data_IF_660135442004
#
_entry.id   IF_660135442004
#
_cell.length_a   1.000
_cell.length_b   1.000
_cell.length_c   1.000
_cell.angle_alpha   90.00
_cell.angle_beta   90.00
_cell.angle_gamma   90.00
#
_symmetry.space_group_name_H-M   'P 1'
#
loop_
_entity.id
_entity.type
_entity.pdbx_description
1 polymer ?
#
# COMPACT_ATOMS: atom_id res chain seq x y z
N UNK A 1 19.60 -17.77 -21.42
CA UNK A 1 19.19 -16.30 -21.88
C UNK A 1 19.45 -15.60 -20.71
N UNK A 2 20.18 -14.49 -21.04
CA UNK A 2 20.47 -13.37 -19.83
C UNK A 2 19.69 -12.08 -20.68
N UNK A 3 18.69 -11.74 -19.62
CA UNK A 3 17.31 -10.53 -19.77
C UNK A 3 18.39 -9.21 -19.58
N UNK A 4 19.54 -8.79 -20.19
CA UNK A 4 19.98 -8.34 -20.18
C UNK A 4 19.36 -6.62 -20.63
N UNK A 5 18.27 -6.47 -20.82
CA UNK A 5 17.54 -5.10 -20.84
C UNK A 5 16.03 -5.10 -20.28
N UNK A 6 15.92 -5.77 -19.38
CA UNK A 6 15.28 -5.83 -18.36
C UNK A 6 15.00 -4.63 -17.49
N UNK A 7 13.96 -3.92 -17.78
CA UNK A 7 13.74 -2.96 -16.73
C UNK A 7 12.75 -3.12 -15.39
N UNK A 8 11.22 -3.34 -15.93
CA UNK A 8 10.35 -3.49 -15.07
C UNK A 8 9.87 -5.08 -14.91
N UNK A 9 9.97 -5.77 -13.75
CA UNK A 9 9.53 -7.27 -13.64
C UNK A 9 8.62 -7.15 -12.57
N UNK A 10 7.36 -7.48 -12.69
CA UNK A 10 6.22 -7.50 -11.68
C UNK A 10 5.40 -8.43 -12.09
N UNK A 11 5.80 -9.88 -11.29
CA UNK A 11 5.32 -10.81 -10.89
C UNK A 11 4.07 -11.44 -10.05
N UNK A 12 3.71 -10.22 -9.08
CA UNK A 12 2.95 -10.13 -7.94
C UNK A 12 1.49 -11.00 -7.77
N UNK A 13 1.13 -11.27 -6.95
CA UNK A 13 -0.06 -11.83 -6.77
C UNK A 13 -0.43 -13.11 -7.51
N UNK A 14 0.70 -13.97 -7.72
CA UNK A 14 0.50 -15.27 -8.04
C UNK A 14 1.00 -16.45 -6.96
N UNK A 15 1.21 -17.63 -7.88
CA UNK A 15 1.43 -18.99 -6.90
C UNK A 15 2.86 -19.33 -7.04
N UNK A 16 3.86 -18.61 -7.17
CA UNK A 16 4.81 -18.61 -7.41
C UNK A 16 5.96 -19.09 -5.87
N UNK A 17 6.44 -20.37 -6.10
CA UNK A 17 6.65 -21.53 -5.06
C UNK A 17 8.29 -21.83 -5.04
N UNK A 18 9.07 -21.84 -4.21
CA UNK A 18 10.44 -22.34 -4.37
C UNK A 18 11.27 -20.97 -4.08
N UNK A 19 12.52 -21.20 -4.34
CA UNK A 19 13.84 -19.87 -3.65
C UNK A 19 13.47 -19.06 -4.70
N UNK A 20 14.05 -17.52 -4.41
CA UNK A 20 14.67 -16.79 -5.43
C UNK A 20 15.87 -16.98 -5.87
N UNK A 21 16.04 -17.45 -7.47
CA UNK A 21 17.13 -17.57 -7.57
C UNK A 21 18.39 -16.46 -7.64
N UNK A 22 19.51 -16.79 -7.45
CA UNK A 22 20.81 -16.13 -7.33
C UNK A 22 20.89 -15.05 -8.61
N UNK A 23 20.78 -15.88 -10.12
CA UNK A 23 20.50 -15.04 -11.13
C UNK A 23 20.05 -13.89 -11.52
N UNK A 24 18.99 -13.54 -10.28
CA UNK A 24 18.28 -11.91 -10.07
C UNK A 24 19.22 -11.13 -10.61
N UNK A 25 20.55 -11.32 -9.83
CA UNK A 25 21.71 -9.98 -9.84
C UNK A 25 22.40 -9.57 -10.88
N UNK A 26 21.93 -10.62 -11.91
CA UNK A 26 22.23 -10.39 -13.16
C UNK A 26 21.84 -9.34 -14.18
N UNK A 27 20.40 -9.21 -13.59
CA UNK A 27 19.69 -7.79 -14.09
C UNK A 27 20.29 -6.76 -14.06
N UNK A 28 21.27 -5.96 -14.36
CA UNK A 28 21.77 -4.72 -14.32
C UNK A 28 20.98 -3.33 -14.34
N UNK A 29 20.36 -3.63 -14.92
CA UNK A 29 19.74 -2.12 -15.62
C UNK A 29 17.49 -2.19 -14.77
N UNK A 30 17.77 -3.45 -14.03
CA UNK A 30 16.37 -3.53 -13.27
C UNK A 30 16.12 -2.39 -12.25
N UNK A 31 15.14 -1.56 -12.41
CA UNK A 31 14.22 -0.44 -12.25
C UNK A 31 13.28 -1.02 -10.94
N UNK A 32 12.74 -2.00 -11.09
CA UNK A 32 11.28 -2.47 -10.59
C UNK A 32 11.36 -3.81 -10.50
N UNK A 33 11.24 -4.54 -9.24
CA UNK A 33 11.06 -5.23 -9.02
C UNK A 33 9.66 -5.69 -8.02
N UNK A 34 8.99 -6.44 -8.61
CA UNK A 34 7.38 -6.87 -7.67
C UNK A 34 7.37 -8.32 -7.58
N UNK A 35 7.99 -9.05 -6.32
CA UNK A 35 6.96 -10.42 -6.41
C UNK A 35 6.43 -10.87 -5.57
N UNK A 36 5.83 -9.29 -4.70
CA UNK A 36 5.05 -9.70 -3.43
C UNK A 36 3.24 -10.45 -4.09
N UNK A 37 2.87 -11.04 -2.73
CA UNK A 37 1.65 -12.00 -2.68
C UNK A 37 1.82 -13.00 -3.39
N UNK A 38 3.13 -13.87 -3.56
CA UNK A 38 3.46 -15.20 -4.01
C UNK A 38 3.87 -16.06 -2.79
N UNK A 39 4.65 -17.61 -2.81
CA UNK A 39 4.61 -18.54 -1.69
C UNK A 39 5.68 -18.36 -1.90
N UNK A 40 6.86 -17.51 -2.21
CA UNK A 40 8.18 -17.64 -2.48
C UNK A 40 9.00 -17.91 -0.90
N UNK A 41 10.00 -19.20 -0.61
CA UNK A 41 10.56 -19.45 0.19
C UNK A 41 12.01 -19.09 0.47
N UNK A 42 12.61 -19.24 1.24
CA UNK A 42 14.28 -19.56 2.18
C UNK A 42 14.62 -17.97 2.03
N UNK A 43 15.69 -17.94 1.86
CA UNK A 43 16.52 -16.57 1.90
C UNK A 43 16.66 -16.38 0.80
N UNK A 44 16.87 -14.29 0.93
CA UNK A 44 16.79 -13.43 -0.02
C UNK A 44 17.82 -13.54 -0.20
N UNK A 45 18.42 -13.77 -1.41
CA UNK A 45 19.69 -14.04 -2.49
C UNK A 45 20.46 -12.66 -2.21
N UNK A 46 21.71 -12.95 -1.25
CA UNK A 46 22.80 -11.50 -1.21
C UNK A 46 22.85 -11.00 -3.25
N UNK A 47 22.77 -11.69 -3.94
CA UNK A 47 22.94 -10.86 -5.36
C UNK A 47 22.10 -10.10 -5.95
N UNK A 48 20.98 -9.87 -4.89
CA UNK A 48 19.81 -8.80 -5.35
C UNK A 48 20.44 -7.50 -4.79
N UNK A 49 21.45 -6.88 -3.68
CA UNK A 49 22.39 -6.09 -3.87
C UNK A 49 23.01 -5.68 -4.85
N UNK A 50 23.74 -6.28 -5.69
CA UNK A 50 24.12 -6.23 -7.13
C UNK A 50 23.36 -5.34 -8.22
N UNK A 51 22.31 -5.32 -7.71
CA UNK A 51 21.19 -4.59 -8.70
C UNK A 51 21.06 -3.37 -8.53
N UNK A 52 22.25 -2.38 -9.61
CA UNK A 52 22.57 -0.63 -8.96
C UNK A 52 21.93 0.03 -9.71
N UNK A 53 20.98 -0.45 -10.84
CA UNK A 53 19.38 1.00 -10.75
C UNK A 53 18.30 0.46 -10.29
N UNK A 54 18.16 -0.35 -9.31
CA UNK A 54 16.99 -1.04 -8.79
C UNK A 54 16.25 0.37 -7.73
N UNK A 55 15.15 1.12 -8.36
CA UNK A 55 15.01 2.04 -7.42
C UNK A 55 12.91 1.56 -6.84
N UNK A 56 12.71 0.41 -7.18
CA UNK A 56 11.68 -0.42 -6.08
C UNK A 56 11.80 -1.62 -6.26
N UNK A 57 11.41 -1.97 -4.66
CA UNK A 57 11.46 -3.54 -4.31
C UNK A 57 9.92 -3.55 -4.03
N UNK A 58 9.15 -5.03 -3.94
CA UNK A 58 8.14 -5.25 -3.30
C UNK A 58 8.51 -6.69 -3.18
N UNK A 59 9.09 -7.29 -1.81
CA UNK A 59 8.76 -8.85 -1.36
C UNK A 59 8.00 -9.08 -0.46
N UNK A 60 6.95 -8.23 -0.22
CA UNK A 60 6.04 -8.47 0.78
C UNK A 60 4.91 -10.20 0.59
N UNK A 61 4.42 -10.38 1.56
CA UNK A 61 3.50 -11.15 1.61
C UNK A 61 4.15 -12.67 0.65
N UNK A 62 5.45 -12.98 1.64
CA UNK A 62 5.91 -14.65 1.19
C UNK A 62 6.24 -15.35 2.26
N UNK A 63 6.98 -16.28 1.99
CA UNK A 63 7.26 -17.65 3.06
C UNK A 63 9.07 -17.35 3.40
N UNK A 64 9.68 -15.71 2.50
CA UNK A 64 10.97 -15.47 3.07
C UNK A 64 11.29 -16.02 4.55
N UNK A 65 12.50 -15.92 4.23
CA UNK A 65 13.29 -16.27 5.62
C UNK A 65 14.79 -15.95 5.98
N UNK A 66 15.24 -15.91 7.31
CA UNK A 66 16.46 -15.26 7.35
C UNK A 66 16.88 -14.04 7.15
N UNK A 67 18.39 -13.37 7.55
CA UNK A 67 18.43 -12.08 7.28
C UNK A 67 18.89 -11.30 6.23
N UNK A 68 17.55 -10.00 6.22
CA UNK A 68 17.81 -9.02 4.88
C UNK A 68 19.31 -8.70 4.65
N UNK A 69 19.30 -9.12 3.26
CA UNK A 69 20.90 -8.70 2.97
C UNK A 69 20.96 -7.05 2.71
N UNK A 70 21.78 -6.38 3.23
CA UNK A 70 22.24 -5.17 3.82
C UNK A 70 23.47 -5.06 3.30
N UNK A 71 22.80 -4.76 1.43
CA UNK A 71 23.93 -4.36 0.44
C UNK A 71 23.85 -2.63 -0.12
N UNK A 72 24.64 -1.79 -1.02
CA UNK A 72 24.48 -0.55 -1.19
C UNK A 72 23.04 -0.23 -1.75
N UNK A 73 22.44 -0.58 -2.26
CA UNK A 73 20.77 0.10 -2.94
C UNK A 73 19.64 -0.23 -1.74
N UNK A 74 20.20 -1.57 -1.19
CA UNK A 74 19.17 -1.89 -0.09
C UNK A 74 18.92 -1.21 1.03
N UNK A 75 19.87 -0.61 1.61
CA UNK A 75 20.30 -0.11 2.50
C UNK A 75 19.69 1.49 2.51
N UNK A 76 19.06 1.79 0.99
CA UNK A 76 18.34 3.16 0.60
C UNK A 76 16.97 2.78 0.26
N UNK A 77 16.58 1.58 0.53
CA UNK A 77 15.61 1.47 0.71
C UNK A 77 14.80 1.33 2.02
N UNK A 78 14.30 2.54 2.70
CA UNK A 78 13.93 2.31 3.86
C UNK A 78 12.92 2.00 4.69
N UNK A 79 12.00 1.09 3.40
CA UNK A 79 10.64 0.96 3.49
C UNK A 79 10.35 -0.69 4.43
N UNK A 80 9.82 -0.57 5.25
CA UNK A 80 9.63 -1.57 5.97
C UNK A 80 8.65 -3.16 5.56
N UNK A 81 7.63 -2.15 4.20
CA UNK A 81 6.60 -2.00 3.93
C UNK A 81 7.15 -3.20 2.98
N UNK A 82 8.34 -3.16 2.47
CA UNK A 82 9.20 -4.27 1.51
C UNK A 82 8.91 -5.45 1.93
N UNK A 83 9.01 -5.86 3.20
CA UNK A 83 9.20 -7.16 3.78
C UNK A 83 8.14 -7.63 4.29
N UNK A 84 7.13 -7.18 4.82
CA UNK A 84 6.13 -7.15 5.84
C UNK A 84 5.47 -8.69 5.23
N UNK A 85 4.93 -8.95 6.43
CA UNK A 85 4.02 -10.57 5.75
C UNK A 85 4.92 -11.33 5.46
N UNK A 86 6.00 -11.45 5.89
CA UNK A 86 7.39 -12.64 5.75
C UNK A 86 7.32 -13.05 7.05
N UNK A 87 6.87 -14.27 7.70
CA UNK A 87 7.43 -14.17 9.06
C UNK A 87 8.37 -14.67 9.44
N UNK A 88 9.62 -15.21 9.03
CA UNK A 88 10.60 -15.69 8.91
C UNK A 88 11.71 -14.80 8.57
N UNK A 89 11.55 -13.65 7.93
CA UNK A 89 12.73 -12.55 7.94
C UNK A 89 13.14 -11.73 9.32
N UNK A 90 14.32 -11.23 9.35
CA UNK A 90 14.85 -10.60 10.48
C UNK A 90 15.73 -9.49 9.74
N UNK A 91 16.74 -8.54 10.67
CA UNK A 91 17.30 -8.09 10.65
C UNK A 91 16.67 -6.13 9.85
N UNK A 92 17.32 -5.26 9.92
CA UNK A 92 16.53 -4.22 9.47
C UNK A 92 16.61 -4.01 7.71
N UNK A 93 15.58 -3.35 7.51
CA UNK A 93 14.74 -2.40 8.22
C UNK A 93 13.48 -2.63 8.84
N UNK A 94 13.15 -4.12 9.52
CA UNK A 94 12.50 -5.02 10.29
C UNK A 94 13.20 -4.78 11.31
N UNK A 95 12.01 -4.39 12.87
CA UNK A 95 12.12 -4.26 13.83
C UNK A 95 12.79 -5.76 14.48
N UNK A 96 12.48 -6.89 13.92
CA UNK A 96 12.64 -8.03 14.33
C UNK A 96 14.32 -8.85 14.40
N UNK A 97 14.98 -8.98 15.45
CA UNK A 97 16.32 -9.49 15.57
C UNK A 97 16.67 -10.66 14.84
N UNK A 98 17.99 -10.67 14.51
CA UNK A 98 18.34 -12.05 13.93
C UNK A 98 18.91 -12.67 14.95
N UNK A 99 18.68 -13.84 14.96
CA UNK A 99 19.22 -15.27 15.93
C UNK A 99 20.86 -15.16 15.44
N UNK A 100 21.77 -14.48 16.67
CA UNK A 100 23.04 -14.52 16.03
C UNK A 100 23.51 -13.07 16.77
N UNK A 101 22.97 -11.88 16.98
CA UNK A 101 22.87 -10.82 17.21
C UNK A 101 22.84 -10.70 18.61
N UNK A 102 22.80 -11.42 19.28
CA UNK A 102 22.94 -11.54 21.14
C UNK A 102 24.28 -12.73 21.27
N UNK A 103 25.30 -12.04 21.79
CA UNK A 103 26.27 -12.57 22.70
C UNK A 103 25.81 -12.08 23.74
N UNK A 104 25.69 -12.55 25.03
CA UNK A 104 25.19 -12.24 26.22
C UNK A 104 24.15 -11.48 26.70
N UNK A 105 23.01 -12.65 26.84
CA UNK A 105 22.15 -12.27 27.94
C UNK A 105 20.68 -12.99 27.54
N UNK A 106 20.05 -13.67 28.72
CA UNK A 106 19.13 -15.05 28.03
C UNK A 106 17.53 -14.80 27.70
N UNK A 107 17.06 -15.69 27.59
CA UNK A 107 15.28 -16.05 26.95
C UNK A 107 14.88 -15.92 28.71
N UNK A 108 13.67 -14.63 28.33
CA UNK A 108 12.56 -15.49 28.46
C UNK A 108 11.57 -15.07 27.42
N UNK A 109 10.84 -15.94 26.80
CA UNK A 109 9.13 -15.91 26.30
C UNK A 109 8.84 -16.91 27.34
N UNK A 110 6.96 -16.92 28.10
CA UNK A 110 6.62 -15.57 27.54
C UNK A 110 6.13 -14.45 28.25
N UNK A 111 5.60 -13.40 27.76
CA UNK A 111 4.81 -12.47 28.69
C UNK A 111 4.12 -11.81 27.83
N UNK A 112 2.62 -11.89 27.30
CA UNK A 112 1.48 -10.56 27.14
C UNK A 112 2.07 -9.45 28.03
N UNK A 113 1.68 -8.41 27.25
CA UNK A 113 1.81 -6.99 27.86
C UNK A 113 2.64 -5.89 27.08
N UNK A 114 2.11 -5.46 26.03
CA UNK A 114 1.97 -3.96 26.38
C UNK A 114 3.21 -3.19 26.84
N UNK A 115 3.97 -2.23 26.04
CA UNK A 115 3.26 -1.15 25.08
C UNK A 115 4.61 -0.47 24.88
N UNK A 116 4.62 -0.41 23.46
CA UNK A 116 5.04 0.94 22.26
C UNK A 116 6.38 1.66 22.74
N UNK A 117 6.88 1.95 21.15
CA UNK A 117 7.26 3.16 21.47
C UNK A 117 7.93 3.56 19.84
N UNK A 118 7.14 3.36 18.86
CA UNK A 118 6.95 4.77 17.63
C UNK A 118 5.65 4.65 16.95
N UNK A 119 4.85 3.90 17.63
CA UNK A 119 3.12 4.33 17.06
C UNK A 119 2.31 5.35 17.58
N UNK A 120 2.95 6.09 18.92
CA UNK A 120 2.45 6.82 20.11
C UNK A 120 2.04 8.04 19.46
N UNK A 121 2.77 9.06 18.42
CA UNK A 121 2.49 10.02 17.98
C UNK A 121 1.11 10.00 16.42
N UNK A 122 1.06 8.84 15.96
CA UNK A 122 0.30 8.54 14.65
C UNK A 122 -1.02 8.16 16.01
N UNK A 123 -1.50 7.33 16.84
CA UNK A 123 -2.45 6.63 17.60
C UNK A 123 -2.92 8.24 18.24
N UNK A 124 -1.93 8.97 18.87
CA UNK A 124 -2.76 10.28 19.77
C UNK A 124 -3.51 10.93 18.92
N UNK A 125 -3.09 11.38 17.44
CA UNK A 125 -3.34 12.23 16.49
C UNK A 125 -4.90 11.26 15.91
N UNK A 126 -5.04 9.95 16.03
CA UNK A 126 -6.28 9.68 15.63
C UNK A 126 -7.32 9.37 16.94
N UNK A 127 -6.63 9.07 18.23
CA UNK A 127 -7.27 9.30 19.49
C UNK A 127 -8.32 10.68 19.53
N UNK A 128 -7.17 11.69 18.99
CA UNK A 128 -7.79 13.14 19.33
C UNK A 128 -8.63 13.73 18.22
N UNK A 129 -8.06 13.87 17.18
CA UNK A 129 -9.03 13.90 15.94
C UNK A 129 -9.94 13.17 15.23
N UNK A 130 -10.16 12.07 15.68
CA UNK A 130 -11.23 11.23 15.27
C UNK A 130 -12.43 11.48 16.12
N UNK A 131 -12.76 11.39 16.99
CA UNK A 131 -13.85 11.40 18.06
C UNK A 131 -14.13 13.01 18.02
N UNK A 132 -13.26 14.27 18.15
CA UNK A 132 -13.13 15.40 17.99
C UNK A 132 -14.34 15.80 16.38
N UNK A 133 -13.84 15.14 14.87
CA UNK A 133 -14.86 15.48 13.96
C UNK A 133 -16.00 14.77 13.93
N UNK A 134 -15.82 13.01 14.94
CA UNK A 134 -17.67 12.72 14.85
C UNK A 134 -18.50 13.29 15.92
N UNK A 135 -17.91 13.69 16.68
CA UNK A 135 -18.67 14.30 17.43
C UNK A 135 -19.26 16.38 16.86
N UNK A 136 -18.14 16.90 16.45
CA UNK A 136 -18.10 18.20 15.71
C UNK A 136 -18.81 17.74 14.50
N UNK A 137 -18.96 17.06 13.58
CA UNK A 137 -19.79 16.66 12.54
C UNK A 137 -21.13 15.93 12.95
N UNK A 138 -21.39 15.18 13.98
CA UNK A 138 -23.10 14.54 13.83
C UNK A 138 -23.67 16.40 15.18
N UNK A 139 -22.84 16.90 15.73
CA UNK A 139 -23.10 18.15 16.33
C UNK A 139 -24.02 18.85 15.56
N UNK A 140 -22.73 19.38 14.45
CA UNK A 140 -23.56 20.34 12.94
C UNK A 140 -24.70 19.51 12.32
N UNK A 141 -24.39 17.94 11.69
CA UNK A 141 -25.55 17.59 11.41
C UNK A 141 -27.04 17.17 11.89
N UNK A 142 -26.98 17.28 13.75
CA UNK A 142 -27.91 17.56 13.93
C UNK A 142 -28.55 18.47 14.74
N UNK A 143 -27.76 19.46 14.81
CA UNK A 143 -28.31 21.05 14.56
C UNK A 143 -29.25 21.40 13.04
N UNK A 144 -28.82 21.11 12.12
CA UNK A 144 -29.01 20.88 11.00
C UNK A 144 -30.46 20.23 10.88
N UNK A 145 -30.61 18.99 11.71
CA UNK A 145 -31.53 18.53 11.50
C UNK A 145 -33.17 19.00 12.80
N UNK A 146 -32.95 19.65 14.08
CA UNK A 146 -33.33 20.15 14.67
C UNK A 146 -34.43 21.16 14.31
N UNK A 147 -33.76 21.94 13.42
CA UNK A 147 -34.83 23.09 12.90
C UNK A 147 -35.21 22.41 11.99
N UNK A 148 -36.57 22.03 11.48
CA UNK A 148 -37.40 21.95 10.95
C UNK A 148 -37.68 22.70 9.03
N UNK A 149 -37.44 24.08 9.57
CA UNK A 149 -36.87 25.00 8.41
C UNK A 149 -35.86 24.87 7.54
N UNK A 150 -34.80 24.37 8.65
CA UNK A 150 -33.68 24.57 7.75
C UNK A 150 -33.74 23.12 7.04
N UNK A 151 -34.23 22.01 7.62
CA UNK A 151 -34.00 20.54 6.95
C UNK A 151 -34.39 20.77 5.95
N UNK A 152 -35.60 21.40 5.62
CA UNK A 152 -36.64 21.85 3.88
C UNK A 152 -36.11 22.72 3.36
N UNK A 153 -35.15 23.64 3.52
CA UNK A 153 -34.04 24.19 3.18
C UNK A 153 -32.81 23.69 2.13
N UNK A 154 -32.51 22.52 3.38
CA UNK A 154 -30.94 21.78 2.72
C UNK A 154 -31.88 21.19 1.45
N UNK A 155 -32.85 20.22 1.73
CA UNK A 155 -33.84 19.39 1.00
C UNK A 155 -33.55 20.28 -0.70
N UNK A 156 -34.67 21.44 -0.67
CA UNK A 156 -34.94 22.43 -1.57
C UNK A 156 -33.80 22.73 -2.50
N UNK A 157 -32.75 22.60 -1.59
CA UNK A 157 -32.04 23.34 -2.63
C UNK A 157 -30.87 22.34 -3.42
N UNK A 158 -30.79 20.90 -2.60
CA UNK A 158 -30.13 19.84 -2.93
C UNK A 158 -30.92 19.36 -4.33
N UNK A 159 -32.08 19.43 -4.24
CA UNK A 159 -33.40 19.09 -5.32
C UNK A 159 -33.20 20.17 -6.79
N UNK A 160 -32.85 21.51 -6.34
CA UNK A 160 -32.99 22.24 -7.44
C UNK A 160 -31.36 22.08 -8.20
N UNK A 161 -30.30 21.70 -7.60
CA UNK A 161 -28.85 21.64 -7.92
C UNK A 161 -29.03 20.14 -8.80
N UNK A 162 -29.32 18.79 -7.91
CA UNK A 162 -29.80 18.02 -8.95
C UNK A 162 -30.64 17.66 -10.01
N UNK A 163 -32.08 18.45 -10.02
CA UNK A 163 -32.65 18.55 -11.40
C UNK A 163 -31.68 19.18 -12.74
N UNK A 164 -31.17 20.59 -12.02
CA UNK A 164 -30.14 21.72 -12.93
C UNK A 164 -28.83 20.21 -13.72
N UNK A 165 -28.55 19.75 -12.56
CA UNK A 165 -27.56 19.04 -13.72
C UNK A 165 -28.37 17.72 -14.16
N UNK A 166 -29.17 17.14 -13.83
CA UNK A 166 -29.84 16.40 -14.89
C UNK A 166 -30.55 16.45 -15.98
N UNK A 167 -30.68 17.47 -15.74
CA UNK A 167 -31.13 18.63 -17.19
C UNK A 167 -30.01 18.38 -18.10
N UNK A 168 -28.96 19.49 -17.84
CA UNK A 168 -27.80 19.44 -18.18
C UNK A 168 -27.25 18.61 -18.91
N UNK A 169 -27.57 17.30 -17.87
CA UNK A 169 -26.95 16.34 -18.65
C UNK A 169 -27.43 15.09 -19.35
N UNK A 170 -28.82 15.14 -19.27
CA UNK A 170 -29.70 14.89 -20.56
C UNK A 170 -29.77 15.47 -21.26
N UNK A 171 -29.94 17.07 -21.60
CA UNK A 171 -30.02 17.53 -23.40
C UNK A 171 -28.81 17.30 -23.66
N UNK A 172 -27.18 17.17 -22.88
CA UNK A 172 -25.98 17.48 -23.45
C UNK A 172 -26.10 15.53 -24.09
N UNK A 173 -26.33 14.78 -23.52
CA UNK A 173 -26.30 12.99 -24.09
C UNK A 173 -27.42 12.99 -25.17
N UNK A 174 -28.33 13.94 -25.05
CA UNK A 174 -29.57 13.47 -26.18
C UNK A 174 -29.23 14.46 -27.40
N UNK A 175 -28.75 15.41 -27.51
CA UNK A 175 -27.74 16.27 -29.13
C UNK A 175 -26.66 15.01 -29.00
N UNK A 176 -25.49 15.08 -28.15
CA UNK A 176 -24.64 13.79 -28.49
C UNK A 176 -25.27 12.77 -29.66
N UNK A 177 -26.09 11.83 -29.40
CA UNK A 177 -27.21 10.55 -30.01
C UNK A 177 -27.13 11.39 -30.74
N UNK A 178 -28.10 12.28 -30.94
CA UNK A 178 -28.70 12.95 -32.20
C UNK A 178 -27.37 13.20 -33.31
N UNK A 179 -26.43 13.26 -32.96
CA UNK A 179 -25.57 13.44 -33.83
C UNK A 179 -24.65 12.44 -34.15
N UNK A 180 -24.46 11.39 -33.30
CA UNK A 180 -24.15 10.01 -33.95
C UNK A 180 -24.71 9.39 -34.65
N UNK A 181 -25.99 9.40 -34.26
CA UNK A 181 -27.65 8.85 -35.39
C UNK A 181 -27.47 9.44 -36.74
N UNK A 182 -26.67 10.55 -36.78
CA UNK A 182 -26.37 11.34 -38.22
C UNK A 182 -25.84 10.98 -39.64
N UNK A 183 -24.26 10.03 -38.65
CA UNK A 183 -23.13 10.11 -39.33
C UNK A 183 -23.22 8.72 -39.97
N UNK A 184 -24.12 7.95 -39.60
CA UNK A 184 -24.42 6.42 -39.86
C UNK A 184 -24.96 6.15 -41.40
N UNK A 185 -25.59 7.25 -42.18
CA UNK A 185 -26.44 7.13 -43.14
C UNK A 185 -25.57 8.18 -44.50
N UNK A 186 -24.33 7.10 -44.60
CA UNK A 186 -23.90 7.65 -46.37
C UNK A 186 -23.32 6.42 -46.34
#
# INVERSE_FOLDING_TARGET
MKLTGLRFLNLSGNQLAGKIPQNIGGLELLESLDLSLNQLSGDIPISISNLTSLERLNLSHNHLSGRIPSGNQLQTLPDPSIYIGNPNLCGSPLPVPCPGDEASQPIPSPSSGGDEDNGTNMIWFYMGLGPGFVAGFWGLMGVLFLKRSWRIALFRFFDDIWDWLYVKVSVKLSKWRGCRARTTTV
#
